data_IF_684845193637
#
_entry.id   IF_684845193637
#
_cell.length_a   1.000
_cell.length_b   1.000
_cell.length_c   1.000
_cell.angle_alpha   90.00
_cell.angle_beta   90.00
_cell.angle_gamma   90.00
#
_symmetry.space_group_name_H-M   'P 1'
#
loop_
_entity.id
_entity.type
_entity.pdbx_description
1 polymer ?
#
# COMPACT_ATOMS: atom_id res chain seq x y z
N UNK A 1 -13.68 -28.29 -3.64
CA UNK A 1 -12.63 -27.24 -3.86
C UNK A 1 -13.60 -25.90 -3.53
N UNK A 2 -13.28 -25.37 -2.21
CA UNK A 2 -13.61 -23.91 -2.20
C UNK A 2 -13.09 -22.80 -3.71
N UNK A 3 -14.26 -22.58 -4.77
CA UNK A 3 -13.74 -21.43 -5.47
C UNK A 3 -14.09 -20.13 -4.93
N UNK A 4 -13.05 -19.97 -4.57
CA UNK A 4 -12.70 -18.25 -4.43
C UNK A 4 -13.02 -17.08 -5.18
N UNK A 5 -13.83 -16.26 -4.77
CA UNK A 5 -13.76 -15.43 -6.06
C UNK A 5 -12.37 -14.42 -6.22
N UNK A 6 -12.15 -14.30 -7.26
CA UNK A 6 -10.81 -13.54 -8.32
C UNK A 6 -12.02 -12.49 -9.07
N UNK A 7 -11.09 -11.55 -9.22
CA UNK A 7 -10.76 -10.40 -9.97
C UNK A 7 -10.09 -10.28 -10.72
N UNK A 8 -9.96 -10.48 -12.56
CA UNK A 8 -8.86 -9.79 -13.23
C UNK A 8 -9.70 -8.60 -14.04
N UNK A 9 -8.23 -7.98 -14.19
CA UNK A 9 -8.37 -6.34 -14.69
C UNK A 9 -7.50 -6.09 -15.77
N UNK A 10 -8.11 -5.86 -16.71
CA UNK A 10 -7.52 -5.12 -17.86
C UNK A 10 -7.94 -4.46 -18.43
N UNK A 11 -7.37 -2.99 -18.25
CA UNK A 11 -8.35 -2.10 -19.24
C UNK A 11 -6.93 -0.62 -19.42
N UNK A 12 -7.38 -0.12 -20.53
CA UNK A 12 -6.96 1.12 -20.82
C UNK A 12 -7.49 2.22 -21.28
N UNK A 13 -7.03 3.39 -20.22
CA UNK A 13 -7.87 4.75 -20.51
C UNK A 13 -7.13 6.00 -20.63
N UNK A 14 -7.40 6.67 -22.11
CA UNK A 14 -6.53 8.13 -22.11
C UNK A 14 -6.87 9.16 -21.00
N UNK A 15 -6.17 9.80 -20.96
CA UNK A 15 -5.93 10.43 -19.49
C UNK A 15 -5.17 12.00 -20.15
N UNK A 16 -6.18 13.00 -19.72
CA UNK A 16 -5.31 14.20 -19.69
C UNK A 16 -3.80 14.07 -19.97
N UNK A 17 -3.11 13.82 -18.93
CA UNK A 17 -1.68 13.61 -18.55
C UNK A 17 -0.95 12.58 -18.98
N UNK A 18 -1.41 10.98 -19.31
CA UNK A 18 -0.85 9.91 -19.10
C UNK A 18 -2.14 8.98 -19.30
N UNK A 19 -1.71 7.94 -20.07
CA UNK A 19 -2.56 6.73 -20.29
C UNK A 19 -2.38 5.87 -19.02
N UNK A 20 -3.65 5.29 -18.80
CA UNK A 20 -3.77 4.69 -17.73
C UNK A 20 -3.63 2.97 -18.41
N UNK A 21 -2.87 2.22 -17.98
CA UNK A 21 -2.85 0.75 -18.43
C UNK A 21 -2.20 -0.02 -17.29
N UNK A 22 -3.61 -0.67 -16.93
CA UNK A 22 -3.40 -1.77 -15.39
C UNK A 22 -4.26 -2.89 -16.20
N UNK A 23 -3.21 -3.72 -15.68
CA UNK A 23 -3.20 -5.47 -15.89
C UNK A 23 -3.14 -6.34 -14.42
N UNK A 24 -3.74 -6.87 -13.97
CA UNK A 24 -3.47 -7.90 -12.48
C UNK A 24 -4.61 -8.51 -12.49
N UNK A 25 -4.54 -9.52 -11.42
CA UNK A 25 -5.64 -10.19 -10.97
C UNK A 25 -5.67 -9.83 -9.28
N UNK A 26 -6.73 -10.09 -8.72
CA UNK A 26 -6.86 -10.16 -7.54
C UNK A 26 -7.77 -11.10 -6.55
N UNK A 27 -7.36 -11.76 -6.12
CA UNK A 27 -8.21 -13.01 -5.21
C UNK A 27 -8.25 -12.89 -3.95
N UNK A 28 -8.07 -14.16 -2.95
CA UNK A 28 -7.77 -14.13 -1.50
C UNK A 28 -6.83 -13.41 -0.91
N UNK A 29 -6.91 -12.49 -0.01
CA UNK A 29 -6.60 -11.13 0.79
C UNK A 29 -7.07 -10.22 0.23
N UNK A 30 -6.31 -8.95 0.41
CA UNK A 30 -6.45 -7.70 -0.16
C UNK A 30 -4.97 -7.25 -0.54
N UNK A 31 -5.59 -6.55 -2.20
CA UNK A 31 -4.93 -6.45 -2.74
C UNK A 31 -4.22 -4.70 -3.35
N UNK A 32 -3.41 -4.48 -2.41
CA UNK A 32 -2.70 -2.71 -1.94
C UNK A 32 -2.56 -2.47 -3.52
N UNK A 33 -2.52 -1.20 -4.11
CA UNK A 33 -1.89 -0.38 -5.48
C UNK A 33 -1.42 0.44 -4.99
N UNK A 34 -0.33 0.84 -4.35
CA UNK A 34 0.40 1.78 -4.17
C UNK A 34 0.89 3.00 -5.06
N UNK A 35 0.74 4.49 -4.52
CA UNK A 35 1.79 5.21 -6.22
C UNK A 35 1.30 6.64 -5.30
N UNK A 36 1.62 7.46 -6.31
CA UNK A 36 2.15 8.54 -5.82
C UNK A 36 0.27 9.69 -6.22
N UNK A 37 0.27 10.20 -5.39
CA UNK A 37 -1.41 11.08 -5.96
C UNK A 37 -1.01 11.09 -7.07
N UNK A 38 -2.05 11.26 -7.83
CA UNK A 38 -2.63 11.46 -9.43
C UNK A 38 -2.00 10.61 -10.09
N UNK A 39 -1.49 9.09 -9.89
CA UNK A 39 -0.97 8.47 -10.96
C UNK A 39 -2.52 7.13 -11.20
N UNK A 40 -3.23 7.27 -11.23
CA UNK A 40 -4.48 6.87 -11.72
C UNK A 40 -5.11 5.83 -10.76
N UNK A 41 -4.26 5.54 -9.56
CA UNK A 41 -5.26 4.27 -9.02
C UNK A 41 -7.05 4.49 -8.28
N UNK A 42 -7.16 5.21 -8.14
CA UNK A 42 -8.45 5.79 -8.01
C UNK A 42 -9.31 5.73 -9.17
N UNK A 43 -9.19 5.61 -10.71
CA UNK A 43 -9.35 5.67 -11.93
C UNK A 43 -9.93 4.57 -11.86
N UNK A 44 -8.69 3.31 -11.88
CA UNK A 44 -8.79 2.31 -11.84
C UNK A 44 -9.99 1.87 -10.82
N UNK A 45 -9.88 1.77 -9.86
CA UNK A 45 -11.33 1.28 -8.67
C UNK A 45 -12.47 2.09 -9.29
N UNK A 46 -12.72 3.24 -9.71
CA UNK A 46 -13.67 3.64 -10.67
C UNK A 46 -14.15 2.79 -11.67
N UNK A 47 -13.02 2.35 -12.78
CA UNK A 47 -13.65 1.82 -13.99
C UNK A 47 -13.99 0.28 -13.30
N UNK A 48 -13.53 -0.37 -11.88
CA UNK A 48 -13.76 -1.78 -11.49
C UNK A 48 -15.06 -1.50 -11.07
N UNK A 49 -15.54 -0.18 -10.55
CA UNK A 49 -17.00 -0.23 -9.99
C UNK A 49 -17.95 0.11 -11.33
N UNK A 50 -17.37 0.59 -12.44
CA UNK A 50 -18.06 0.86 -13.48
C UNK A 50 -19.19 2.52 -13.39
N UNK A 51 -18.00 3.19 -12.24
CA UNK A 51 -18.45 4.49 -12.10
C UNK A 51 -17.82 5.92 -13.52
N UNK A 52 -16.49 5.03 -14.06
CA UNK A 52 -15.69 5.16 -15.23
C UNK A 52 -15.55 4.00 -16.37
N UNK A 53 -16.14 4.74 -17.59
CA UNK A 53 -15.87 3.52 -18.82
C UNK A 53 -14.66 3.58 -18.87
N UNK A 54 -13.50 2.53 -18.97
CA UNK A 54 -12.32 2.57 -19.53
C UNK A 54 -13.00 2.19 -21.50
N UNK A 55 -11.43 3.01 -21.81
CA UNK A 55 -12.05 3.51 -23.22
C UNK A 55 -11.33 1.96 -23.77
N UNK A 56 -10.46 0.58 -23.34
CA UNK A 56 -10.38 -0.62 -24.21
C UNK A 56 -10.27 -1.85 -22.79
N UNK A 57 -10.32 -2.84 -23.26
CA UNK A 57 -10.13 -3.69 -22.16
C UNK A 57 -11.12 -4.82 -22.30
N UNK A 58 -11.20 -5.42 -20.77
CA UNK A 58 -12.05 -6.39 -19.93
C UNK A 58 -11.77 -6.63 -18.35
N UNK A 59 -13.02 -6.63 -18.21
CA UNK A 59 -12.48 -6.94 -16.27
C UNK A 59 -13.82 -8.04 -16.21
N UNK A 60 -13.20 -8.96 -15.30
CA UNK A 60 -14.01 -9.90 -14.82
C UNK A 60 -13.78 -10.14 -13.39
N UNK A 61 -15.19 -11.30 -12.99
CA UNK A 61 -15.46 -11.45 -11.80
C UNK A 61 -15.78 -12.64 -11.74
N UNK A 62 -14.67 -13.90 -11.29
CA UNK A 62 -15.12 -15.57 -11.10
C UNK A 62 -15.53 -15.72 -9.74
N UNK A 63 -16.68 -16.21 -9.46
CA UNK A 63 -16.99 -16.85 -8.04
C UNK A 63 -17.85 -17.72 -8.23
N UNK A 64 -18.33 -18.02 -6.88
CA UNK A 64 -19.35 -19.52 -7.10
C UNK A 64 -20.37 -19.69 -8.25
N UNK A 65 -20.82 -18.09 -9.13
CA UNK A 65 -21.50 -18.48 -9.56
C UNK A 65 -21.50 -18.35 -11.21
N UNK A 66 -19.79 -18.52 -11.47
CA UNK A 66 -19.28 -19.00 -12.88
C UNK A 66 -18.50 -17.35 -12.74
N UNK A 67 -18.07 -17.19 -14.07
CA UNK A 67 -17.48 -15.84 -14.94
C UNK A 67 -18.90 -15.04 -15.33
N UNK A 68 -18.70 -13.79 -14.92
CA UNK A 68 -19.17 -12.56 -14.93
C UNK A 68 -18.22 -11.67 -15.78
N UNK A 69 -18.57 -11.34 -16.75
CA UNK A 69 -17.80 -10.17 -17.11
C UNK A 69 -18.45 -8.41 -17.04
N UNK A 70 -17.89 -7.86 -16.46
CA UNK A 70 -18.18 -6.58 -16.27
C UNK A 70 -18.21 -5.56 -17.12
N UNK A 71 -16.89 -5.57 -17.62
CA UNK A 71 -17.01 -4.72 -18.60
C UNK A 71 -16.33 -5.68 -20.13
N UNK A 72 -16.02 -5.62 -21.10
CA UNK A 72 -15.65 -5.64 -22.33
C UNK A 72 -15.68 -4.99 -23.67
N UNK A 73 -14.75 -4.20 -24.49
CA UNK A 73 -14.70 -3.24 -25.25
C UNK A 73 -15.29 -3.85 -26.52
N UNK A 74 -14.50 -5.07 -26.46
CA UNK A 74 -15.09 -5.78 -28.19
C UNK A 74 -16.04 -6.48 -28.45
N UNK A 75 -16.67 -6.77 -26.84
CA UNK A 75 -18.14 -7.68 -26.56
C UNK A 75 -19.21 -6.72 -26.30
N UNK A 76 -18.43 -5.16 -26.32
CA UNK A 76 -19.20 -4.17 -26.25
C UNK A 76 -20.31 -4.25 -24.82
N UNK A 77 -19.63 -4.87 -23.79
CA UNK A 77 -20.49 -5.25 -22.12
C UNK A 77 -20.30 -4.12 -21.74
N UNK A 78 -21.22 -3.35 -20.86
CA UNK A 78 -20.30 -2.58 -19.70
C UNK A 78 -21.60 -2.42 -18.71
N UNK A 79 -21.16 -3.67 -17.70
CA UNK A 79 -22.59 -3.82 -16.61
C UNK A 79 -22.73 -2.44 -16.13
N UNK A 80 -23.57 -1.90 -15.90
CA UNK A 80 -24.03 -0.23 -14.71
C UNK A 80 -23.46 -0.85 -12.91
N UNK A 81 -23.02 0.41 -12.06
CA UNK A 81 -22.45 0.09 -11.14
C UNK A 81 -23.20 -0.65 -10.19
N UNK A 82 -24.55 -0.27 -10.24
CA UNK A 82 -25.54 -0.95 -9.24
C UNK A 82 -25.97 -2.52 -9.53
N UNK A 83 -25.59 -2.92 -10.90
CA UNK A 83 -25.51 -4.45 -11.04
C UNK A 83 -24.57 -5.24 -10.87
N UNK A 84 -23.08 -4.70 -10.86
CA UNK A 84 -21.69 -5.26 -10.62
C UNK A 84 -21.69 -5.90 -9.24
N UNK A 85 -22.34 -5.70 -8.13
CA UNK A 85 -21.77 -6.13 -6.97
C UNK A 85 -20.97 -6.16 -6.00
N UNK A 86 -20.51 -4.63 -6.11
CA UNK A 86 -18.75 -4.54 -5.93
C UNK A 86 -19.30 -2.97 -4.97
N UNK A 87 -18.74 -2.86 -3.70
CA UNK A 87 -18.80 -1.79 -2.69
C UNK A 87 -17.54 -1.41 -2.95
N UNK A 88 -18.27 -0.02 -3.13
CA UNK A 88 -16.90 1.37 -3.29
C UNK A 88 -17.02 2.18 -1.95
N UNK A 89 -15.36 2.21 -1.58
CA UNK A 89 -15.50 3.23 -0.61
C UNK A 89 -15.26 4.59 -0.78
N UNK A 90 -15.57 6.14 -0.89
CA UNK A 90 -14.46 6.99 -1.52
C UNK A 90 -13.96 7.61 -0.74
N UNK A 91 -13.31 8.61 -0.68
CA UNK A 91 -12.21 9.30 0.33
C UNK A 91 -13.22 10.01 0.98
N UNK A 92 -14.30 10.38 0.53
CA UNK A 92 -15.10 11.16 1.51
C UNK A 92 -16.11 10.46 2.10
N UNK A 93 -16.46 9.14 2.02
CA UNK A 93 -17.32 7.91 2.37
C UNK A 93 -18.24 8.35 1.65
N UNK A 94 -18.81 9.43 1.13
CA UNK A 94 -20.08 9.49 0.26
C UNK A 94 -21.30 9.52 1.36
N UNK A 95 -21.45 9.67 2.21
CA UNK A 95 -22.92 9.19 3.32
C UNK A 95 -23.72 10.25 2.41
N UNK A 96 -24.79 9.74 2.71
CA UNK A 96 -26.50 10.44 2.34
C UNK A 96 -26.48 11.74 3.63
N UNK A 97 -25.81 12.67 3.09
CA UNK A 97 -26.21 13.68 4.49
C UNK A 97 -27.62 13.66 5.54
N UNK A 98 -28.61 13.44 4.13
CA UNK A 98 -29.95 13.39 4.30
C UNK A 98 -30.63 12.33 5.84
N UNK A 99 -29.93 11.22 5.71
CA UNK A 99 -29.51 9.83 6.36
C UNK A 99 -29.61 10.08 7.53
N UNK A 100 -29.86 9.16 8.97
CA UNK A 100 -29.46 8.51 9.81
C UNK A 100 -28.35 7.39 9.46
N UNK A 101 -27.42 6.81 10.44
CA UNK A 101 -27.07 5.91 10.46
C UNK A 101 -27.85 4.54 9.60
N UNK A 102 -28.46 4.84 10.51
CA UNK A 102 -29.50 3.49 10.10
C UNK A 102 -30.10 3.43 8.87
N UNK A 103 -30.26 4.67 8.66
CA UNK A 103 -31.18 4.63 6.94
C UNK A 103 -29.69 4.53 5.90
N UNK A 104 -28.85 5.29 6.41
CA UNK A 104 -27.10 5.14 5.11
C UNK A 104 -27.23 3.57 5.16
N UNK A 105 -27.10 2.62 6.22
CA UNK A 105 -27.08 1.33 5.89
C UNK A 105 -27.80 0.35 5.32
N UNK A 106 -29.33 0.87 5.76
CA UNK A 106 -30.09 0.23 5.18
C UNK A 106 -30.49 0.63 3.59
N UNK A 107 -30.23 1.62 2.91
CA UNK A 107 -29.95 2.00 1.15
C UNK A 107 -29.38 0.92 0.70
N UNK A 108 -28.02 0.68 1.19
CA UNK A 108 -27.38 -0.43 0.48
C UNK A 108 -28.03 -2.14 0.68
N UNK A 109 -29.12 -2.40 1.70
CA UNK A 109 -29.82 -3.19 1.56
C UNK A 109 -31.92 -3.46 0.58
N UNK A 110 -31.71 -2.45 0.45
CA UNK A 110 -32.96 -1.64 -0.41
C UNK A 110 -32.10 -1.80 -1.71
N UNK A 111 -31.31 -1.60 -2.62
CA UNK A 111 -30.99 -1.29 -3.77
C UNK A 111 -30.64 -2.67 -4.60
N UNK A 112 -30.91 -3.89 -3.39
CA UNK A 112 -30.55 -5.47 -3.98
C UNK A 112 -31.73 -5.92 -5.16
N UNK A 113 -32.36 -4.72 -6.79
CA UNK A 113 -33.37 -5.08 -6.70
C UNK A 113 -32.83 -5.75 -8.36
N UNK A 114 -33.02 -7.28 -8.12
CA UNK A 114 -33.04 -8.26 -9.46
C UNK A 114 -33.06 -9.70 -8.98
N UNK A 115 -33.59 -10.56 -8.53
CA UNK A 115 -33.02 -11.72 -8.90
C UNK A 115 -32.56 -12.72 -7.22
N UNK A 116 -32.76 -11.75 -6.34
CA UNK A 116 -32.75 -12.36 -5.00
C UNK A 116 -34.19 -11.19 -4.27
N UNK A 117 -34.98 -12.03 -3.56
CA UNK A 117 -36.38 -11.27 -3.28
C UNK A 117 -35.45 -9.79 -2.35
N UNK A 118 -36.25 -9.13 -2.00
CA UNK A 118 -35.86 -7.78 -1.29
C UNK A 118 -36.01 -7.86 -0.13
N UNK A 119 -35.67 -8.24 1.15
CA UNK A 119 -35.58 -8.85 2.14
C UNK A 119 -37.29 -8.07 2.95
N UNK A 120 -37.64 -8.84 3.27
CA UNK A 120 -38.82 -8.23 4.30
C UNK A 120 -38.22 -6.90 4.98
N UNK A 121 -39.51 -5.64 5.35
CA UNK A 121 -39.09 -4.78 5.69
C UNK A 121 -38.19 -5.31 7.74
N UNK A 122 -38.78 -6.00 7.98
CA UNK A 122 -38.07 -7.26 9.23
C UNK A 122 -36.71 -7.59 8.80
N UNK A 123 -36.33 -8.08 7.96
CA UNK A 123 -34.94 -8.39 7.53
C UNK A 123 -34.11 -7.46 7.50
N UNK A 124 -34.32 -6.58 6.52
CA UNK A 124 -33.64 -5.31 6.42
C UNK A 124 -33.10 -4.87 7.92
N UNK A 125 -34.50 -4.16 8.78
CA UNK A 125 -34.49 -3.73 10.05
C UNK A 125 -32.98 -4.54 10.72
N UNK A 126 -33.54 -5.89 10.83
CA UNK A 126 -32.72 -6.99 11.62
C UNK A 126 -30.61 -7.03 11.03
N UNK A 127 -30.50 -7.15 10.01
CA UNK A 127 -29.64 -6.91 8.95
C UNK A 127 -28.72 -5.13 9.29
N UNK A 128 -30.04 -4.42 9.40
CA UNK A 128 -29.68 -2.79 9.53
C UNK A 128 -28.71 -2.96 10.89
N UNK A 129 -28.95 -3.42 11.77
CA UNK A 129 -29.59 -3.88 13.23
C UNK A 129 -27.79 -4.36 13.77
N UNK A 130 -27.65 -5.69 12.91
CA UNK A 130 -26.20 -6.71 13.30
C UNK A 130 -25.12 -5.94 12.13
N UNK A 131 -25.30 -5.18 11.09
CA UNK A 131 -24.07 -4.17 11.05
C UNK A 131 -23.83 -3.36 11.80
N UNK A 132 -24.53 -2.39 12.63
CA UNK A 132 -24.49 -1.04 13.71
C UNK A 132 -23.80 -1.51 14.81
N UNK A 133 -23.76 -2.65 15.07
CA UNK A 133 -23.92 -3.76 16.00
C UNK A 133 -21.98 -3.92 15.61
N UNK A 134 -21.97 -4.98 14.67
CA UNK A 134 -20.55 -5.24 14.13
C UNK A 134 -19.47 -3.86 14.11
N UNK A 135 -19.91 -3.19 13.33
CA UNK A 135 -19.38 -1.78 13.51
C UNK A 135 -19.13 -0.39 14.54
N UNK A 136 -19.29 -0.98 15.76
CA UNK A 136 -19.64 -0.12 17.12
C UNK A 136 -20.40 1.06 16.59
N UNK A 137 -21.46 1.15 15.91
CA UNK A 137 -22.23 2.20 15.88
C UNK A 137 -23.53 2.12 16.58
N UNK A 138 -24.06 1.17 17.73
CA UNK A 138 -24.90 0.79 18.52
C UNK A 138 -24.82 2.30 19.33
N UNK A 139 -25.84 2.87 19.68
CA UNK A 139 -26.46 4.12 20.29
C UNK A 139 -26.34 5.41 19.59
N UNK A 140 -26.15 4.82 18.02
CA UNK A 140 -25.84 6.05 16.89
C UNK A 140 -26.60 6.41 15.56
N UNK A 141 -27.58 5.01 16.04
CA UNK A 141 -28.25 4.60 14.72
C UNK A 141 -29.47 6.26 14.01
N UNK A 142 -29.55 6.94 14.89
CA UNK A 142 -30.28 7.90 14.74
C UNK A 142 -29.76 9.22 14.31
N UNK A 143 -28.38 9.31 14.41
CA UNK A 143 -27.19 10.16 14.03
C UNK A 143 -27.91 10.51 13.20
N UNK A 144 -27.34 11.83 12.37
CA UNK A 144 -26.75 12.45 10.59
C UNK A 144 -25.36 12.37 11.14
N UNK A 145 -24.61 12.00 9.50
CA UNK A 145 -23.67 12.09 8.80
C UNK A 145 -23.03 12.96 9.81
N UNK A 146 -23.31 14.72 9.84
CA UNK A 146 -22.18 15.75 10.35
C UNK A 146 -22.59 15.57 12.08
N UNK A 147 -23.12 14.40 12.70
CA UNK A 147 -22.84 14.33 13.87
C UNK A 147 -22.18 13.24 14.97
N UNK A 148 -21.34 12.98 13.50
CA UNK A 148 -20.86 11.94 13.34
C UNK A 148 -18.76 12.25 13.44
N UNK A 149 -18.14 11.60 14.22
CA UNK A 149 -16.70 11.56 13.97
C UNK A 149 -15.83 11.10 12.48
N UNK A 150 -14.89 11.47 12.22
CA UNK A 150 -14.75 10.85 10.87
C UNK A 150 -14.42 9.68 11.22
N UNK A 151 -14.09 8.98 12.20
CA UNK A 151 -14.33 7.42 12.37
C UNK A 151 -15.31 6.91 12.20
N UNK A 152 -16.51 7.08 12.98
CA UNK A 152 -17.88 6.81 12.66
C UNK A 152 -18.64 6.96 11.71
N UNK A 153 -17.83 7.83 10.58
CA UNK A 153 -18.35 8.00 9.25
C UNK A 153 -17.85 7.02 8.93
N UNK A 154 -16.98 6.58 8.65
CA UNK A 154 -15.97 5.73 7.87
C UNK A 154 -16.66 4.42 8.42
N UNK A 155 -16.89 3.78 9.31
CA UNK A 155 -17.52 2.59 9.61
C UNK A 155 -19.09 2.59 9.60
N UNK A 156 -19.41 3.72 9.41
CA UNK A 156 -21.21 3.69 8.81
C UNK A 156 -20.53 3.53 7.49
N UNK A 157 -20.08 4.20 6.62
CA UNK A 157 -19.76 3.67 4.83
C UNK A 157 -19.78 2.52 5.23
N UNK A 158 -18.50 1.92 5.51
CA UNK A 158 -18.19 0.13 5.63
C UNK A 158 -18.96 -0.81 5.70
N UNK A 159 -20.73 0.07 7.43
CA UNK A 159 -21.30 -1.22 7.53
C UNK A 159 -22.13 -0.63 6.10
N UNK A 160 -22.44 0.32 5.84
CA UNK A 160 -23.43 0.18 4.07
C UNK A 160 -22.98 -0.40 3.50
N UNK A 161 -22.02 -0.31 2.66
CA UNK A 161 -21.19 -1.51 1.83
C UNK A 161 -21.10 -3.07 2.30
N UNK A 162 -21.02 -3.51 3.50
CA UNK A 162 -20.89 -4.89 3.89
C UNK A 162 -22.32 -4.98 3.84
N UNK A 163 -23.28 -4.75 4.31
CA UNK A 163 -24.50 -4.90 4.56
C UNK A 163 -25.65 -5.72 3.16
N UNK A 164 -24.69 -5.48 1.94
CA UNK A 164 -25.44 -6.33 1.06
C UNK A 164 -24.48 -7.71 0.40
N UNK A 165 -23.24 -7.46 1.13
CA UNK A 165 -22.53 -8.75 1.02
C UNK A 165 -21.74 -8.73 -0.52
N UNK A 166 -21.26 -7.73 -0.93
CA UNK A 166 -20.47 -6.97 -2.01
C UNK A 166 -19.87 -8.36 -2.16
N UNK A 167 -19.32 -9.05 -3.91
CA UNK A 167 -18.72 -10.02 -4.22
C UNK A 167 -16.47 -9.52 -4.22
N UNK A 168 -16.79 -7.64 -4.95
CA UNK A 168 -15.70 -7.20 -4.08
C UNK A 168 -15.79 -6.05 -3.55
N UNK A 169 -14.77 -5.57 -2.61
CA UNK A 169 -15.20 -4.50 -1.98
C UNK A 169 -13.83 -3.26 -2.63
N UNK A 170 -13.89 -2.12 -2.68
CA UNK A 170 -13.02 -0.99 -3.36
C UNK A 170 -12.71 -0.54 -2.40
N UNK A 171 -11.57 -0.15 -1.58
CA UNK A 171 -11.03 1.31 -0.33
C UNK A 171 -10.26 2.24 -1.46
N UNK A 172 -10.78 3.36 -1.55
CA UNK A 172 -10.22 4.41 -2.33
C UNK A 172 -10.03 5.37 -0.76
N UNK A 173 -8.45 5.16 -1.04
CA UNK A 173 -7.79 6.13 0.35
C UNK A 173 -8.74 6.26 1.59
N UNK A 174 -9.13 5.47 2.47
CA UNK A 174 -9.70 5.24 3.65
C UNK A 174 -9.69 6.36 4.77
N UNK A 175 -8.10 6.18 5.02
CA UNK A 175 -7.75 6.75 6.27
C UNK A 175 -7.30 8.01 5.75
N UNK A 176 -7.14 8.50 4.35
CA UNK A 176 -6.71 10.43 4.16
C UNK A 176 -7.26 11.37 4.91
N UNK A 177 -8.31 11.24 5.30
CA UNK A 177 -9.07 12.51 6.10
C UNK A 177 -8.97 12.50 7.78
N UNK A 178 -8.26 11.29 7.93
CA UNK A 178 -7.95 11.28 9.76
C UNK A 178 -6.84 11.48 10.34
N UNK A 179 -6.72 11.86 11.37
CA UNK A 179 -5.18 12.30 12.47
C UNK A 179 -4.76 10.90 12.75
N UNK A 180 -3.13 11.17 12.92
CA UNK A 180 -2.77 9.77 13.27
C UNK A 180 -3.02 8.53 14.05
N UNK A 181 -3.81 9.08 15.46
CA UNK A 181 -3.98 8.27 16.28
C UNK A 181 -5.37 7.62 15.97
N UNK A 182 -6.50 7.94 15.12
CA UNK A 182 -7.81 7.62 14.99
C UNK A 182 -7.52 6.33 13.68
N UNK A 183 -6.33 7.01 13.17
CA UNK A 183 -5.65 6.17 11.42
C UNK A 183 -5.45 4.74 12.37
N UNK A 184 -4.40 5.07 13.08
CA UNK A 184 -4.04 3.36 13.39
C UNK A 184 -5.08 2.19 13.86
N UNK A 185 -6.00 2.70 15.16
CA UNK A 185 -7.16 1.98 15.43
C UNK A 185 -7.78 1.65 14.53
N UNK A 186 -8.53 2.51 13.33
CA UNK A 186 -9.08 2.40 12.62
C UNK A 186 -8.44 1.36 11.30
N UNK A 187 -7.59 1.29 11.23
CA UNK A 187 -6.40 0.30 10.39
C UNK A 187 -6.53 -0.98 10.91
N UNK A 188 -6.34 -1.19 12.28
CA UNK A 188 -6.83 -2.63 12.65
C UNK A 188 -8.00 -3.01 12.41
N UNK A 189 -9.13 -1.92 12.99
CA UNK A 189 -10.33 -2.57 12.78
C UNK A 189 -10.65 -2.93 11.41
N UNK A 190 -10.32 -2.42 10.21
CA UNK A 190 -10.52 -2.50 8.91
C UNK A 190 -9.54 -3.81 8.63
N UNK A 191 -8.24 -4.48 9.17
CA UNK A 191 -7.53 -5.64 9.27
C UNK A 191 -8.02 -6.80 9.95
N UNK A 192 -8.96 -6.49 10.32
CA UNK A 192 -9.85 -7.42 11.24
C UNK A 192 -11.45 -7.81 10.57
N UNK A 193 -12.03 -6.98 9.86
CA UNK A 193 -13.00 -7.14 9.07
C UNK A 193 -12.54 -7.62 7.91
N UNK A 194 -11.11 -7.34 7.01
CA UNK A 194 -11.30 -8.08 6.27
C UNK A 194 -10.52 -9.48 6.37
N UNK A 195 -10.45 -10.20 7.38
CA UNK A 195 -9.94 -11.01 7.30
C UNK A 195 -11.17 -12.30 6.87
N UNK A 196 -11.88 -11.62 7.56
CA UNK A 196 -13.57 -12.61 7.43
C UNK A 196 -14.07 -12.14 6.29
N UNK A 197 -13.76 -11.39 4.99
CA UNK A 197 -14.04 -11.41 4.08
C UNK A 197 -13.97 -11.94 3.08
N UNK A 198 -14.85 -12.91 2.57
CA UNK A 198 -14.37 -14.02 1.69
C UNK A 198 -14.59 -13.54 0.00
N UNK A 199 -15.05 -11.74 -0.29
CA UNK A 199 -14.95 -11.58 -1.29
C UNK A 199 -13.33 -11.16 -2.00
N UNK A 200 -13.50 -9.93 -3.13
CA UNK A 200 -12.26 -9.60 -3.40
C UNK A 200 -12.26 -8.10 -2.57
N UNK A 201 -10.84 -7.75 -2.35
CA UNK A 201 -11.02 -6.75 -1.46
C UNK A 201 -9.80 -5.76 -2.15
N UNK A 202 -9.43 -4.46 -2.63
CA UNK A 202 -8.79 -4.08 -3.00
C UNK A 202 -8.86 -2.37 -2.20
N UNK A 203 -7.35 -2.70 -1.86
CA UNK A 203 -6.93 -0.73 -1.10
C UNK A 203 -5.90 -0.04 -2.08
N UNK A 204 -6.04 0.86 -2.50
CA UNK A 204 -5.67 2.22 -2.88
C UNK A 204 -5.29 3.31 -1.73
N UNK A 205 -4.01 3.00 -2.05
CA UNK A 205 -3.09 4.04 -0.67
C UNK A 205 -2.28 4.68 -1.56
N UNK A 206 -1.47 5.83 -0.61
CA UNK A 206 -0.07 6.55 -0.85
C UNK A 206 0.40 6.30 0.52
N UNK A 207 0.11 5.86 1.31
CA UNK A 207 0.76 5.15 2.65
C UNK A 207 1.56 3.59 2.89
N UNK A 208 2.77 3.68 2.33
CA UNK A 208 3.42 1.83 2.25
C UNK A 208 2.62 1.65 3.51
N UNK A 209 2.64 2.05 4.90
CA UNK A 209 2.59 1.60 6.17
C UNK A 209 0.91 0.66 6.11
N UNK A 210 -0.04 1.40 6.00
CA UNK A 210 -1.02 0.99 5.45
C UNK A 210 -1.23 0.05 4.16
N UNK A 211 -0.76 -0.12 3.33
CA UNK A 211 -0.47 -0.75 2.14
C UNK A 211 0.36 -2.48 2.73
N UNK A 212 1.45 -1.93 3.82
CA UNK A 212 2.37 -3.32 4.39
C UNK A 212 1.85 -3.78 5.40
N UNK A 213 0.44 -3.49 5.84
CA UNK A 213 -0.04 -3.99 6.93
C UNK A 213 -1.09 -4.64 6.56
N UNK A 214 -1.95 -3.73 5.43
CA UNK A 214 -3.45 -4.71 5.12
C UNK A 214 -3.57 -5.34 3.86
N UNK A 215 -2.40 -5.06 2.90
CA UNK A 215 -2.34 -5.86 2.13
C UNK A 215 -1.30 -7.31 1.91
N UNK A 216 -1.74 -8.58 1.21
CA UNK A 216 -1.03 -9.73 0.86
C UNK A 216 -0.34 -9.07 0.42
N UNK A 217 -1.15 -9.03 -1.13
CA UNK A 217 -0.35 -8.74 -2.48
C UNK A 217 -0.33 -6.74 -3.11
N UNK A 218 0.56 -7.24 -3.86
CA UNK A 218 0.35 -4.92 -4.26
C UNK A 218 0.96 -5.15 -5.62
N UNK A 219 0.50 -3.92 -5.81
CA UNK A 219 0.85 -3.69 -7.17
C UNK A 219 1.39 -1.74 -7.23
N UNK A 220 2.80 -1.74 -7.86
CA UNK A 220 3.13 -0.40 -7.32
C UNK A 220 2.91 0.23 -8.68
N UNK A 221 2.39 1.27 -8.78
CA UNK A 221 1.57 2.24 -10.13
C UNK A 221 2.46 3.29 -10.05
N UNK A 222 2.90 3.93 -11.39
CA UNK A 222 3.54 4.78 -11.57
C UNK A 222 3.09 5.43 -13.19
N UNK A 223 2.43 6.67 -12.79
CA UNK A 223 2.33 7.39 -14.20
C UNK A 223 1.45 6.20 -15.08
N UNK A 224 0.44 5.74 -14.26
CA UNK A 224 -0.70 5.04 -14.96
C UNK A 224 -0.02 3.42 -15.50
N UNK A 225 1.06 3.04 -15.05
CA UNK A 225 1.82 1.80 -15.46
C UNK A 225 1.67 1.23 -13.77
N UNK A 226 1.88 -0.13 -14.25
CA UNK A 226 2.40 -0.98 -13.36
C UNK A 226 3.73 -1.04 -13.67
N UNK A 227 4.56 -0.79 -12.32
CA UNK A 227 6.04 -0.94 -12.08
C UNK A 227 6.55 -2.21 -11.33
N UNK A 228 5.45 -2.83 -10.66
CA UNK A 228 5.65 -4.33 -10.17
C UNK A 228 4.81 -4.57 -9.83
N UNK A 229 4.75 -6.01 -9.38
CA UNK A 229 3.50 -6.64 -8.95
C UNK A 229 4.29 -8.15 -7.86
N UNK A 230 3.42 -8.38 -6.82
CA UNK A 230 4.05 -9.45 -6.03
C UNK A 230 3.52 -9.46 -4.85
N UNK A 231 3.80 -10.86 -3.66
CA UNK A 231 3.86 -10.61 -2.40
C UNK A 231 4.22 -9.56 -1.64
N UNK A 232 4.00 -8.38 -0.78
CA UNK A 232 3.83 -7.39 -0.31
C UNK A 232 5.11 -7.88 0.78
N UNK A 233 5.56 -8.39 1.55
CA UNK A 233 6.50 -8.84 2.39
C UNK A 233 7.77 -8.75 1.17
N UNK A 234 7.75 -9.72 -0.13
CA UNK A 234 8.98 -9.34 -0.89
C UNK A 234 9.04 -8.20 -1.62
N UNK A 235 8.04 -7.18 -2.35
CA UNK A 235 8.23 -6.21 -2.82
C UNK A 235 8.75 -5.33 -2.17
N UNK A 236 8.88 -5.69 -0.72
CA UNK A 236 8.85 -3.81 0.26
C UNK A 236 10.65 -4.93 0.89
N UNK A 237 11.16 -6.46 0.75
CA UNK A 237 12.43 -6.91 1.24
C UNK A 237 13.49 -6.47 -0.26
N UNK A 238 12.78 -6.73 -1.50
CA UNK A 238 13.43 -6.69 -2.89
C UNK A 238 12.72 -5.84 -3.55
N UNK A 239 12.82 -4.65 -3.69
CA UNK A 239 12.19 -3.61 -4.73
C UNK A 239 13.04 -3.87 -5.95
N UNK A 240 13.31 -4.36 -7.03
CA UNK A 240 13.76 -4.49 -8.06
C UNK A 240 14.17 -3.09 -9.01
N UNK A 241 13.73 -2.31 -8.46
CA UNK A 241 14.20 -0.81 -8.86
C UNK A 241 14.19 0.34 -8.42
N UNK A 242 14.65 0.86 -8.96
CA UNK A 242 15.23 2.41 -8.22
C UNK A 242 13.56 3.16 -7.81
N UNK A 243 12.47 2.56 -8.28
CA UNK A 243 10.94 3.48 -8.17
C UNK A 243 10.48 2.77 -7.31
N UNK A 244 10.92 1.36 -7.16
CA UNK A 244 9.79 0.60 -6.18
C UNK A 244 10.87 0.70 -5.15
N UNK A 245 12.05 0.64 -4.96
CA UNK A 245 12.39 0.95 -3.39
C UNK A 245 12.52 1.97 -2.58
N UNK A 246 12.13 3.33 -3.68
CA UNK A 246 11.53 4.84 -3.28
C UNK A 246 10.84 4.42 -2.70
N UNK A 247 10.06 4.05 -3.19
CA UNK A 247 8.05 3.56 -3.06
C UNK A 247 8.02 2.84 -1.38
N UNK A 248 8.68 1.97 -1.59
CA UNK A 248 8.85 1.06 -0.04
C UNK A 248 9.87 1.90 0.92
N UNK A 249 10.21 2.81 0.69
CA UNK A 249 10.94 3.99 1.95
C UNK A 249 12.38 4.31 1.56
N UNK A 250 13.27 3.55 0.69
CA UNK A 250 14.46 3.56 0.67
C UNK A 250 14.62 4.98 0.08
N UNK A 251 15.77 5.43 1.08
CA UNK A 251 15.93 6.85 0.95
C UNK A 251 17.56 6.87 0.39
N UNK A 252 18.33 6.05 0.52
CA UNK A 252 19.99 5.78 -0.29
C UNK A 252 19.37 5.36 -1.31
N UNK A 253 20.07 5.72 -2.15
CA UNK A 253 20.09 5.25 -3.29
C UNK A 253 21.29 6.08 -4.57
N UNK A 254 21.93 5.70 -5.03
CA UNK A 254 23.31 5.82 -5.68
C UNK A 254 23.21 4.94 -6.65
N UNK A 255 23.51 5.69 -7.75
CA UNK A 255 24.19 5.31 -9.10
C UNK A 255 26.15 4.62 -8.89
N UNK A 256 25.89 3.16 -9.75
CA UNK A 256 27.17 2.90 -9.28
C UNK A 256 28.30 2.39 -10.73
N UNK A 257 29.17 2.42 -9.97
CA UNK A 257 30.20 1.58 -11.48
C UNK A 257 30.29 -0.14 -10.40
N UNK A 258 30.38 -1.08 -11.67
CA UNK A 258 31.22 -2.00 -11.41
C UNK A 258 32.34 -2.30 -11.07
N UNK A 259 32.81 -2.80 -10.01
CA UNK A 259 34.51 -2.78 -9.36
C UNK A 259 34.52 -4.45 -9.81
N UNK A 260 33.95 -5.17 -9.35
CA UNK A 260 34.25 -6.74 -9.37
C UNK A 260 32.38 -7.57 -9.23
N UNK A 261 33.05 -8.96 -9.42
CA UNK A 261 31.68 -9.96 -9.07
C UNK A 261 30.40 -9.30 -8.37
N UNK A 262 30.96 -9.36 -6.95
CA UNK A 262 30.17 -9.05 -5.98
C UNK A 262 30.66 -7.42 -5.39
N UNK A 263 31.05 -6.19 -6.07
CA UNK A 263 31.34 -5.20 -6.10
C UNK A 263 31.21 -4.30 -6.43
N UNK A 264 30.54 -3.16 -6.31
CA UNK A 264 30.32 -1.64 -6.51
C UNK A 264 31.09 -0.84 -6.12
N UNK A 265 31.19 0.37 -6.64
CA UNK A 265 31.44 1.60 -6.32
C UNK A 265 29.88 2.63 -6.71
N UNK A 266 29.67 2.99 -5.07
CA UNK A 266 28.36 3.81 -5.37
C UNK A 266 29.00 5.67 -5.47
N UNK A 267 28.86 5.90 -6.75
CA UNK A 267 29.06 7.31 -7.42
C UNK A 267 28.68 8.64 -6.67
N UNK A 268 27.21 8.56 -6.07
CA UNK A 268 26.89 9.72 -5.20
C UNK A 268 26.92 9.56 -3.76
N UNK A 269 27.71 8.69 -3.08
CA UNK A 269 27.73 8.73 -2.18
C UNK A 269 29.67 8.67 -2.06
N UNK A 270 29.75 9.62 -2.58
CA UNK A 270 31.73 10.09 -2.25
C UNK A 270 32.81 8.69 -3.08
N UNK A 271 31.76 7.86 -3.93
CA UNK A 271 32.90 6.52 -4.35
C UNK A 271 33.27 5.53 -3.50
N UNK A 272 32.35 5.63 -2.48
CA UNK A 272 32.19 3.99 -1.83
C UNK A 272 31.98 2.82 -2.25
N UNK A 273 33.25 2.24 -1.97
CA UNK A 273 33.10 0.69 -2.54
C UNK A 273 32.30 -0.35 -1.32
N UNK A 274 31.61 -0.96 -1.97
CA UNK A 274 30.44 -1.89 -0.96
C UNK A 274 30.87 -3.20 -1.85
N UNK A 275 30.42 -4.18 -0.74
CA UNK A 275 30.63 -5.64 -1.31
C UNK A 275 29.25 -5.53 -0.88
N UNK A 276 28.91 -6.54 -2.10
CA UNK A 276 27.26 -7.18 -2.06
C UNK A 276 26.71 -8.50 -1.82
N UNK A 277 26.12 -9.57 -1.89
CA UNK A 277 25.54 -10.33 -1.51
C UNK A 277 25.06 -11.35 -2.66
N UNK A 278 25.19 -10.88 -4.03
CA UNK A 278 24.76 -11.52 -5.21
C UNK A 278 25.63 -10.98 -6.14
N UNK A 279 26.21 -11.39 -7.37
CA UNK A 279 27.08 -10.84 -8.49
C UNK A 279 25.85 -10.08 -9.14
N UNK A 280 26.56 -8.96 -9.33
CA UNK A 280 26.43 -7.85 -10.01
C UNK A 280 25.63 -7.81 -11.96
N UNK A 281 24.51 -8.18 -12.35
CA UNK A 281 24.32 -7.99 -13.35
C UNK A 281 24.25 -6.92 -14.17
N UNK A 282 24.14 -6.84 -15.04
CA UNK A 282 24.64 -5.88 -16.66
C UNK A 282 23.20 -5.09 -16.33
N UNK A 283 22.05 -5.46 -15.82
CA UNK A 283 21.00 -4.34 -15.68
C UNK A 283 21.10 -3.84 -14.70
N UNK A 284 22.08 -3.86 -13.66
CA UNK A 284 22.23 -3.03 -12.13
C UNK A 284 22.43 -1.53 -12.63
N UNK A 285 22.51 -0.58 -12.29
CA UNK A 285 22.40 0.33 -12.32
C UNK A 285 22.80 1.04 -11.11
N UNK A 286 21.94 1.00 -10.35
CA UNK A 286 22.08 1.58 -8.46
C UNK A 286 22.13 0.65 -7.34
N UNK A 287 22.26 0.92 -6.20
CA UNK A 287 22.21 0.30 -5.41
C UNK A 287 21.43 1.46 -4.13
N UNK A 288 20.73 -0.02 -3.23
CA UNK A 288 20.21 0.80 -2.42
C UNK A 288 20.18 0.34 -1.18
N UNK A 289 20.28 1.34 -0.11
CA UNK A 289 20.51 1.31 1.26
C UNK A 289 19.35 1.71 2.20
N UNK A 290 18.60 0.86 3.22
CA UNK A 290 18.01 1.08 4.61
C UNK A 290 18.01 2.08 4.93
N UNK A 291 17.93 3.28 5.52
CA UNK A 291 18.01 4.10 6.55
C UNK A 291 18.06 3.04 8.24
N UNK A 292 17.94 2.52 8.06
CA UNK A 292 17.53 1.59 9.37
C UNK A 292 18.45 0.09 9.19
N UNK A 293 19.31 -0.32 8.15
CA UNK A 293 19.69 -1.44 8.35
C UNK A 293 21.44 -0.62 8.42
N UNK A 294 21.91 0.41 8.50
CA UNK A 294 23.09 0.65 9.30
C UNK A 294 23.71 0.17 10.42
N UNK A 295 24.53 -0.80 11.23
CA UNK A 295 24.79 -1.17 12.47
C UNK A 295 26.21 0.07 12.55
N UNK A 296 25.99 0.88 13.91
CA UNK A 296 26.82 1.54 14.58
C UNK A 296 27.72 0.82 14.77
N UNK A 297 29.02 1.02 15.28
CA UNK A 297 30.01 0.14 15.54
C UNK A 297 31.16 1.50 16.24
N UNK A 298 31.61 1.18 17.29
CA UNK A 298 33.02 1.83 17.88
C UNK A 298 34.38 1.73 16.90
N UNK A 299 35.13 2.62 17.44
CA UNK A 299 36.53 2.46 16.89
C UNK A 299 37.26 1.03 16.84
N UNK A 300 37.08 0.31 17.89
CA UNK A 300 37.69 -1.00 18.30
C UNK A 300 36.73 -2.20 17.82
N UNK A 301 35.46 -1.88 17.74
CA UNK A 301 34.56 -2.98 16.85
C UNK A 301 34.84 -2.51 15.34
N UNK A 302 35.08 -1.62 15.03
CA UNK A 302 35.02 -1.76 13.33
C UNK A 302 36.58 -1.92 13.29
N UNK A 303 37.85 -2.04 13.38
CA UNK A 303 38.91 -2.55 13.61
C UNK A 303 39.16 -4.26 13.33
N UNK A 304 38.04 -4.98 13.88
CA UNK A 304 37.65 -6.72 14.00
C UNK A 304 37.22 -6.96 12.32
N UNK A 305 36.65 -5.49 11.76
CA UNK A 305 36.23 -5.78 10.34
C UNK A 305 37.27 -5.46 8.84
N UNK A 306 37.86 -4.84 9.77
CA UNK A 306 39.06 -4.27 9.07
C UNK A 306 40.16 -4.96 8.17
N UNK A 307 40.19 -5.26 6.95
CA UNK A 307 40.41 -5.94 5.97
C UNK A 307 39.70 -7.24 5.64
N UNK A 308 38.40 -7.01 5.99
CA UNK A 308 37.54 -8.31 5.63
C UNK A 308 37.00 -7.76 4.42
N UNK A 309 37.00 -8.63 3.38
CA UNK A 309 36.68 -7.96 1.74
C UNK A 309 35.01 -8.00 2.22
N UNK A 310 33.96 -8.21 3.22
CA UNK A 310 32.54 -8.13 3.38
C UNK A 310 32.17 -7.03 4.15
N UNK A 311 33.85 -5.78 4.87
CA UNK A 311 33.32 -5.31 5.99
C UNK A 311 32.03 -3.56 5.65
N UNK A 312 31.63 -3.44 4.54
CA UNK A 312 31.53 -1.98 4.19
C UNK A 312 31.31 -1.15 5.42
N UNK A 313 32.17 -0.81 6.03
CA UNK A 313 32.37 0.17 6.73
C UNK A 313 32.28 1.84 6.43
N UNK A 314 31.49 2.55 7.10
CA UNK A 314 31.49 3.50 6.24
C UNK A 314 31.80 4.82 7.73
N UNK A 315 33.38 5.73 7.76
CA UNK A 315 33.48 6.53 8.82
C UNK A 315 32.32 7.54 8.59
N UNK A 316 32.23 7.86 10.26
CA UNK A 316 31.27 9.22 10.41
C UNK A 316 31.31 9.77 10.86
N UNK A 317 31.60 11.30 9.36
CA UNK A 317 32.23 12.36 9.89
C UNK A 317 31.41 13.01 8.95
N UNK A 318 31.43 14.62 10.02
CA UNK A 318 30.68 15.63 10.16
C UNK A 318 29.27 15.31 9.97
N UNK A 319 28.47 14.59 11.25
CA UNK A 319 27.31 14.45 10.97
C UNK A 319 26.03 15.53 11.15
N UNK A 320 25.75 15.74 10.27
CA UNK A 320 24.33 16.31 10.76
C UNK A 320 23.16 15.71 11.56
N UNK A 321 22.67 15.97 12.66
CA UNK A 321 21.46 15.39 13.09
C UNK A 321 20.33 16.15 13.79
N UNK A 322 19.30 15.65 13.02
CA UNK A 322 17.80 15.94 12.95
C UNK A 322 17.34 15.10 14.24
N UNK A 323 16.94 15.40 15.29
CA UNK A 323 16.22 15.30 16.42
C UNK A 323 14.61 14.70 16.12
N UNK A 324 14.18 13.69 16.25
CA UNK A 324 12.60 13.32 16.53
C UNK A 324 12.56 12.78 18.13
N UNK A 325 11.26 13.01 18.45
CA UNK A 325 10.86 12.54 19.39
C UNK A 325 11.70 11.12 19.60
N UNK A 326 11.37 10.20 19.29
CA UNK A 326 11.85 8.65 19.47
C UNK A 326 13.04 8.29 18.70
N UNK A 327 13.06 9.25 17.47
CA UNK A 327 14.52 8.72 16.49
C UNK A 327 15.55 9.84 16.28
N UNK A 328 16.93 9.41 15.78
CA UNK A 328 17.96 10.25 14.86
C UNK A 328 17.40 10.04 14.17
N UNK A 329 17.55 11.09 12.89
CA UNK A 329 18.11 11.39 11.55
C UNK A 329 19.35 11.75 11.46
N UNK A 330 20.68 11.07 10.87
CA UNK A 330 22.04 11.42 10.65
C UNK A 330 22.12 11.64 9.20
N UNK A 331 22.69 12.75 8.72
CA UNK A 331 22.95 12.70 7.57
C UNK A 331 24.20 12.91 7.78
N UNK A 332 24.98 12.28 6.53
CA UNK A 332 26.75 11.84 6.64
C UNK A 332 26.93 13.00 5.62
N UNK A 333 28.68 13.53 5.74
CA UNK A 333 28.96 13.99 4.51
C UNK A 333 29.04 13.45 3.10
N UNK A 334 29.11 12.04 3.24
CA UNK A 334 28.46 11.45 1.68
C UNK A 334 26.87 11.26 1.10
N UNK A 335 26.10 12.04 1.80
CA UNK A 335 25.03 12.39 1.64
C UNK A 335 24.36 11.13 1.85
N UNK A 336 24.76 10.15 2.85
CA UNK A 336 23.84 9.08 3.25
C UNK A 336 23.09 9.15 4.29
N UNK A 337 22.14 8.79 4.50
CA UNK A 337 20.91 9.01 5.85
C UNK A 337 20.93 7.94 6.27
N UNK A 338 21.21 8.16 7.29
CA UNK A 338 21.33 6.54 8.26
C UNK A 338 19.59 7.29 10.02
N UNK A 339 18.95 6.34 10.16
CA UNK A 339 18.24 6.45 10.91
C UNK A 339 17.94 5.22 12.20
N UNK A 340 18.20 5.73 13.49
CA UNK A 340 18.50 5.64 14.81
C UNK A 340 17.56 5.51 15.58
N UNK A 341 16.78 4.68 16.57
CA UNK A 341 16.38 4.41 17.73
C UNK A 341 17.10 4.73 18.95
N UNK A 342 16.28 6.15 19.26
CA UNK A 342 16.99 6.69 20.55
C UNK A 342 17.45 5.61 21.60
N UNK A 343 16.75 4.88 22.23
CA UNK A 343 16.69 3.73 22.79
C UNK A 343 17.80 2.97 22.36
N UNK A 344 17.82 2.21 21.82
CA UNK A 344 19.24 1.59 20.73
C UNK A 344 20.32 2.24 20.90
N UNK A 345 20.60 3.79 20.32
CA UNK A 345 21.68 4.20 20.59
C UNK A 345 22.46 4.97 22.00
N UNK A 346 20.84 4.92 22.93
CA UNK A 346 21.74 5.34 24.52
C UNK A 346 21.73 4.12 25.30
N UNK A 347 21.88 2.71 24.92
CA UNK A 347 21.96 1.66 25.50
C UNK A 347 23.45 1.33 24.89
N UNK A 348 23.40 1.60 23.51
CA UNK A 348 24.95 0.94 22.89
C UNK A 348 26.08 2.04 23.22
N UNK A 349 25.87 3.10 23.16
CA UNK A 349 27.02 4.25 22.64
C UNK A 349 27.06 5.55 23.76
N UNK A 350 26.20 5.37 24.91
CA UNK A 350 25.84 7.13 25.54
C UNK A 350 25.51 7.64 24.27
N UNK A 351 25.55 8.88 24.79
CA UNK A 351 25.11 10.16 24.03
C UNK A 351 26.05 10.50 22.54
N UNK A 352 27.03 9.51 22.42
CA UNK A 352 28.15 9.90 21.60
C UNK A 352 27.24 9.52 20.57
N UNK A 353 27.54 9.61 19.28
CA UNK A 353 27.47 9.33 17.94
C UNK A 353 28.72 8.34 17.40
N UNK A 354 28.54 7.17 16.81
CA UNK A 354 29.15 6.19 16.40
C UNK A 354 30.36 6.72 15.60
N UNK A 355 31.81 6.34 15.54
CA UNK A 355 32.92 6.16 14.58
C UNK A 355 32.38 5.79 13.22
N UNK A 356 32.31 4.87 13.34
CA UNK A 356 31.74 3.73 11.82
C UNK A 356 30.05 3.53 11.85
N UNK A 357 29.82 3.73 10.90
CA UNK A 357 28.86 2.06 10.67
C UNK A 357 29.02 1.29 9.88
N UNK A 358 28.44 0.32 9.81
CA UNK A 358 28.66 -1.29 8.85
C UNK A 358 26.86 -1.11 7.96
N UNK A 359 27.79 -1.45 6.54
CA UNK A 359 26.34 -2.59 5.69
C UNK A 359 26.47 -3.65 5.58
N UNK A 360 25.74 -4.86 6.19
CA UNK A 360 25.94 -6.25 5.73
C UNK A 360 25.95 -6.12 4.33
N UNK A 361 26.65 -7.25 3.35
CA UNK A 361 26.39 -7.04 2.03
C UNK A 361 24.69 -7.75 1.56
N UNK A 362 24.57 -8.22 2.32
CA UNK A 362 22.99 -9.06 1.95
C UNK A 362 21.71 -7.13 2.69
N UNK A 363 22.41 -6.17 3.05
CA UNK A 363 21.23 -5.34 2.97
C UNK A 363 21.71 -4.20 2.17
N UNK A 364 23.02 -3.90 1.07
CA UNK A 364 23.07 -3.42 -0.07
C UNK A 364 22.30 -4.04 -1.59
N UNK A 365 20.75 -3.31 -1.63
CA UNK A 365 20.12 -3.87 -2.48
C UNK A 365 20.75 -3.73 -4.00
N UNK A 366 20.45 -4.61 -4.95
CA UNK A 366 21.26 -4.38 -6.59
C UNK A 366 19.74 -3.90 -6.90
N UNK A 367 19.43 -2.55 -7.80
CA UNK A 367 18.44 -2.00 -8.08
C UNK A 367 18.87 -1.89 -9.71
N UNK A 368 17.73 -1.72 -10.19
CA UNK A 368 17.76 -1.56 -12.17
C UNK A 368 16.91 -0.16 -11.95
N UNK A 369 17.13 0.71 -13.45
CA UNK A 369 16.38 1.87 -13.59
C UNK A 369 17.46 3.15 -13.07
N UNK A 370 16.82 4.21 -13.54
CA UNK A 370 17.10 5.43 -13.11
C UNK A 370 17.05 5.86 -11.32
N UNK A 371 18.31 6.02 -10.67
CA UNK A 371 17.99 6.91 -9.31
C UNK A 371 17.67 8.24 -9.65
N UNK A 372 17.73 8.97 -10.01
CA UNK A 372 16.82 10.16 -9.96
C UNK A 372 15.73 10.09 -9.81
N UNK A 373 14.90 11.19 -9.66
CA UNK A 373 13.56 11.00 -9.47
C UNK A 373 12.26 11.10 -10.00
#
# INVERSE_FOLDING_TARGET
MDSQNTLEVRIRKELKDFTLNMEFSAGKGCLGILGASGCGKSMTLKSIAGIVTPDEGRIVMNGERGERVLYDSELRINEKPQTRNVGYLFQNYALFPNMTVEENIAVGLKSRKKGRKAGSGEEIRRRTREMAERFGLTGLEKRFPSQLSGGQQQRTALARIMAYEPEAVLLDEPFSAMDAYLREKLRLELLDMLKDYRGVSILVTHDRDEAFQLCSFMVFVDRGQILAAGETRELFQNPVTCRAARMTGCKNISRIQRTGRCRVRALDWGGLELAVERPVGDEITAVGIRAHDFEPLSREAAAEWAGREEANLIPVREPKVSEMPFEWYVTLDSGLWWKVEKSIHTHAMGNALPEYLRVPPEAVMLLAGDPKP
#
